data_IF_056047175602
#
_entry.id   IF_056047175602
#
_cell.length_a   1.000
_cell.length_b   1.000
_cell.length_c   1.000
_cell.angle_alpha   90.00
_cell.angle_beta   90.00
_cell.angle_gamma   90.00
#
_symmetry.space_group_name_H-M   'P 1'
#
loop_
_entity.id
_entity.type
_entity.pdbx_description
1 polymer ?
#
# COMPACT_ATOMS: atom_id res chain seq x y z
N UNK A 1 8.29 -15.03 -12.20
CA UNK A 1 8.56 -14.63 -13.75
C UNK A 1 10.38 -14.14 -13.32
N UNK A 2 10.90 -14.46 -14.33
CA UNK A 2 12.11 -14.05 -14.23
C UNK A 2 12.43 -12.59 -14.87
N UNK A 3 13.11 -11.71 -13.95
CA UNK A 3 13.50 -10.17 -14.08
C UNK A 3 13.95 -9.71 -15.70
N UNK A 4 13.62 -8.66 -16.05
CA UNK A 4 13.98 -8.20 -17.58
C UNK A 4 14.83 -7.55 -17.15
N UNK A 5 16.29 -7.14 -17.55
CA UNK A 5 17.46 -6.35 -16.79
C UNK A 5 18.53 -5.98 -18.37
N UNK A 6 18.69 -4.73 -18.66
CA UNK A 6 19.07 -3.93 -19.90
C UNK A 6 20.42 -3.78 -19.28
N UNK A 7 21.42 -4.33 -19.82
CA UNK A 7 22.89 -4.13 -19.90
C UNK A 7 23.29 -3.20 -20.93
N UNK A 8 24.05 -2.13 -20.26
CA UNK A 8 24.44 -1.04 -21.03
C UNK A 8 26.15 -0.35 -21.12
N UNK A 9 26.70 -0.68 -22.10
CA UNK A 9 28.22 -0.78 -21.90
C UNK A 9 28.42 -0.46 -23.68
N UNK A 10 29.22 0.76 -23.94
CA UNK A 10 30.08 0.49 -25.17
C UNK A 10 30.93 -0.48 -25.65
N UNK A 11 31.78 -1.01 -24.65
CA UNK A 11 32.79 -2.48 -25.13
C UNK A 11 31.45 -3.08 -25.44
N UNK A 12 31.56 -4.47 -26.50
CA UNK A 12 30.91 -5.58 -26.39
C UNK A 12 31.17 -6.52 -25.93
N UNK A 13 32.71 -6.70 -25.09
CA UNK A 13 33.00 -7.67 -24.28
C UNK A 13 32.40 -7.88 -23.11
N UNK A 14 31.89 -6.58 -22.24
CA UNK A 14 31.70 -6.12 -21.42
C UNK A 14 30.24 -7.06 -21.20
N UNK A 15 29.67 -6.23 -21.96
CA UNK A 15 28.40 -6.40 -22.55
C UNK A 15 28.04 -7.96 -22.30
N UNK A 16 28.39 -8.67 -23.18
CA UNK A 16 28.57 -10.27 -23.67
C UNK A 16 29.02 -10.80 -22.20
N UNK A 17 29.45 -10.59 -21.02
CA UNK A 17 30.27 -10.91 -19.72
C UNK A 17 29.30 -10.81 -18.89
N UNK A 18 28.81 -9.96 -19.03
CA UNK A 18 27.57 -9.06 -17.71
C UNK A 18 26.45 -10.45 -18.52
N UNK A 19 25.77 -10.35 -19.53
CA UNK A 19 24.61 -11.06 -20.19
C UNK A 19 25.09 -12.51 -19.99
N UNK A 20 25.61 -13.55 -20.23
CA UNK A 20 26.47 -14.27 -19.82
C UNK A 20 25.80 -14.85 -18.08
N UNK A 21 26.34 -13.86 -17.52
CA UNK A 21 26.27 -14.06 -16.07
C UNK A 21 25.08 -13.89 -15.36
N UNK A 22 24.19 -12.97 -16.27
CA UNK A 22 22.72 -13.32 -15.73
C UNK A 22 22.09 -14.05 -16.45
N UNK A 23 21.98 -14.31 -17.13
CA UNK A 23 21.21 -15.13 -18.19
C UNK A 23 21.57 -17.14 -17.08
N UNK A 24 22.64 -17.15 -16.52
CA UNK A 24 23.18 -18.19 -16.11
C UNK A 24 22.68 -17.74 -14.59
N UNK A 25 21.86 -17.09 -13.76
CA UNK A 25 20.87 -16.89 -12.74
C UNK A 25 19.62 -16.89 -13.33
N UNK A 26 19.16 -17.14 -14.51
CA UNK A 26 17.92 -17.17 -15.48
C UNK A 26 16.99 -15.63 -15.47
N UNK A 27 18.18 -14.78 -15.62
CA UNK A 27 17.66 -13.47 -16.04
C UNK A 27 17.52 -13.14 -17.53
N UNK A 28 16.19 -12.55 -17.72
CA UNK A 28 15.90 -12.20 -19.18
C UNK A 28 17.16 -10.95 -19.63
N UNK A 29 17.68 -11.04 -20.72
CA UNK A 29 18.62 -9.85 -21.04
C UNK A 29 18.44 -9.41 -21.96
N UNK A 30 18.13 -7.60 -21.71
CA UNK A 30 18.57 -6.63 -23.08
C UNK A 30 19.90 -6.24 -23.11
N UNK A 31 20.62 -6.12 -24.17
CA UNK A 31 21.52 -5.08 -24.27
C UNK A 31 21.37 -3.87 -24.92
N UNK A 32 22.12 -2.62 -24.56
CA UNK A 32 22.49 -1.80 -25.51
C UNK A 32 23.71 -1.21 -25.62
N UNK A 33 24.00 -0.83 -26.94
CA UNK A 33 25.95 -0.21 -26.64
C UNK A 33 26.20 0.99 -26.25
N UNK A 34 24.65 1.89 -26.41
CA UNK A 34 25.07 3.31 -26.06
C UNK A 34 23.60 4.02 -25.49
N UNK A 35 23.74 5.08 -25.03
CA UNK A 35 22.97 5.56 -24.18
C UNK A 35 21.18 6.33 -25.01
N UNK A 36 21.20 6.27 -25.99
CA UNK A 36 20.19 6.69 -27.10
C UNK A 36 19.31 5.11 -26.95
N UNK A 37 19.88 4.56 -27.89
CA UNK A 37 19.64 2.73 -27.60
C UNK A 37 18.65 2.55 -26.23
N UNK A 38 19.84 2.78 -25.07
CA UNK A 38 19.42 2.35 -23.93
C UNK A 38 17.92 3.31 -23.33
N UNK A 39 17.60 4.50 -23.86
CA UNK A 39 16.81 5.02 -23.88
C UNK A 39 15.85 4.82 -24.73
N UNK A 40 15.93 4.78 -26.11
CA UNK A 40 15.11 3.54 -26.39
C UNK A 40 14.38 2.57 -26.07
N UNK A 41 14.80 1.37 -26.11
CA UNK A 41 14.62 -0.02 -25.33
C UNK A 41 13.53 0.75 -23.80
N UNK A 42 14.24 0.99 -22.72
CA UNK A 42 13.19 1.48 -21.77
C UNK A 42 11.70 2.29 -22.00
N UNK A 43 11.54 3.02 -23.04
CA UNK A 43 10.76 3.59 -23.86
C UNK A 43 9.88 2.49 -25.12
N UNK A 44 10.37 1.38 -25.24
CA UNK A 44 9.54 0.54 -26.02
C UNK A 44 8.99 -0.77 -25.08
N UNK A 45 9.95 -1.32 -24.56
CA UNK A 45 9.90 -2.33 -23.83
C UNK A 45 9.57 -2.50 -21.84
N UNK A 46 9.41 -2.97 -21.10
CA UNK A 46 9.46 -3.30 -19.84
C UNK A 46 10.87 -3.79 -19.68
N UNK A 47 11.53 -2.73 -18.85
CA UNK A 47 12.74 -3.20 -18.34
C UNK A 47 12.80 -3.09 -16.63
N UNK A 48 13.08 -4.30 -15.91
CA UNK A 48 13.17 -4.34 -14.59
C UNK A 48 14.14 -3.76 -13.85
N UNK A 49 14.86 -3.49 -14.26
CA UNK A 49 16.39 -3.39 -13.90
C UNK A 49 17.67 -2.61 -14.84
N UNK A 50 18.12 -1.37 -14.71
CA UNK A 50 19.41 -1.07 -15.71
C UNK A 50 20.92 -1.08 -15.30
N UNK A 51 21.50 -2.26 -16.04
CA UNK A 51 23.39 -1.94 -15.59
C UNK A 51 23.72 -0.71 -16.53
N UNK A 52 24.49 0.16 -16.63
CA UNK A 52 24.30 0.94 -17.47
C UNK A 52 26.15 1.66 -17.01
N UNK A 53 26.93 1.50 -17.35
CA UNK A 53 27.90 2.11 -17.79
C UNK A 53 28.11 3.43 -17.57
N UNK A 54 29.22 4.34 -17.62
CA UNK A 54 29.02 5.72 -16.98
C UNK A 54 30.02 5.93 -18.64
N UNK A 55 31.18 5.46 -18.75
CA UNK A 55 32.02 5.99 -19.99
C UNK A 55 31.87 5.45 -21.25
N UNK A 56 30.53 6.05 -21.47
CA UNK A 56 29.90 5.71 -22.65
C UNK A 56 30.29 7.21 -23.81
N UNK A 57 30.36 6.62 -25.37
CA UNK A 57 30.68 8.11 -26.19
C UNK A 57 29.43 8.61 -26.16
N UNK A 58 29.10 10.14 -26.89
CA UNK A 58 28.09 11.33 -26.86
C UNK A 58 27.48 11.15 -25.78
N UNK A 59 26.49 10.32 -24.91
CA UNK A 59 25.88 10.12 -24.04
C UNK A 59 26.51 9.84 -22.79
N UNK A 60 26.97 10.43 -21.70
CA UNK A 60 27.47 9.66 -20.89
C UNK A 60 26.61 8.74 -19.68
N UNK A 61 26.93 7.81 -18.95
CA UNK A 61 26.05 7.17 -18.16
C UNK A 61 25.01 8.54 -16.54
N UNK A 62 25.60 9.35 -16.54
CA UNK A 62 24.98 9.96 -15.77
C UNK A 62 24.07 11.22 -16.73
N UNK A 63 24.20 11.09 -17.29
CA UNK A 63 23.20 11.54 -18.31
C UNK A 63 21.70 10.69 -19.17
N UNK A 64 22.41 9.88 -19.22
CA UNK A 64 21.43 8.58 -19.44
C UNK A 64 20.17 8.40 -18.22
N UNK A 65 20.76 8.65 -17.21
CA UNK A 65 19.88 7.80 -15.83
C UNK A 65 19.26 9.04 -15.37
N UNK A 66 20.08 10.61 -15.48
CA UNK A 66 18.97 11.51 -15.26
C UNK A 66 17.56 11.89 -16.46
N UNK A 67 17.87 11.54 -17.86
CA UNK A 67 16.79 11.33 -18.15
C UNK A 67 15.72 9.98 -18.11
N UNK A 68 16.39 8.78 -17.64
CA UNK A 68 15.41 8.19 -17.21
C UNK A 68 14.69 8.40 -16.21
N UNK A 69 15.67 9.12 -14.78
CA UNK A 69 14.58 9.15 -13.83
C UNK A 69 13.42 10.71 -13.69
N UNK A 70 13.97 11.61 -15.08
CA UNK A 70 12.93 12.34 -15.25
C UNK A 70 11.47 12.34 -16.27
N UNK A 71 11.65 11.06 -16.26
CA UNK A 71 10.22 10.72 -17.40
C UNK A 71 9.24 9.61 -16.45
N UNK A 72 8.29 10.20 -16.71
CA UNK A 72 7.73 9.11 -15.76
C UNK A 72 7.20 7.98 -15.77
N UNK A 73 7.33 7.23 -17.13
CA UNK A 73 7.49 5.81 -17.31
C UNK A 73 9.02 5.54 -16.88
N UNK A 74 9.98 5.87 -17.08
CA UNK A 74 10.72 4.72 -17.13
C UNK A 74 11.51 5.43 -15.52
N UNK A 75 11.10 6.40 -14.64
CA UNK A 75 11.70 6.97 -13.51
C UNK A 75 11.64 5.84 -12.21
N UNK A 76 10.87 4.95 -12.39
CA UNK A 76 10.51 3.82 -11.20
C UNK A 76 11.50 2.36 -11.65
N UNK A 77 12.09 2.72 -12.78
CA UNK A 77 13.30 1.48 -12.94
C UNK A 77 14.39 1.90 -12.30
N UNK A 78 14.97 0.88 -11.68
CA UNK A 78 16.01 0.73 -10.81
C UNK A 78 17.31 0.76 -11.95
N UNK A 79 18.50 1.94 -11.57
CA UNK A 79 19.56 2.11 -12.27
C UNK A 79 20.66 1.72 -11.45
N UNK A 80 21.65 0.67 -11.71
CA UNK A 80 23.09 0.33 -11.02
C UNK A 80 23.43 1.01 -12.18
N UNK A 81 24.84 1.65 -11.81
CA UNK A 81 25.74 2.17 -12.55
C UNK A 81 27.16 1.51 -12.42
N UNK A 82 27.61 0.96 -13.52
CA UNK A 82 28.79 -0.16 -13.66
C UNK A 82 30.06 0.81 -13.68
N UNK A 83 30.76 0.98 -13.55
CA UNK A 83 31.91 2.00 -14.17
C UNK A 83 33.71 1.80 -13.77
N UNK A 84 34.95 1.67 -14.44
CA UNK A 84 36.47 2.34 -14.01
C UNK A 84 36.02 3.23 -13.01
N UNK A 85 35.70 4.16 -13.08
CA UNK A 85 35.78 5.23 -11.88
C UNK A 85 35.47 4.58 -10.37
N UNK A 86 36.69 4.77 -9.57
CA UNK A 86 36.69 4.14 -8.57
C UNK A 86 36.72 5.35 -6.97
N UNK A 87 36.81 6.47 -7.14
CA UNK A 87 36.45 7.61 -6.71
C UNK A 87 34.94 8.02 -5.98
N UNK A 88 35.14 8.11 -4.66
CA UNK A 88 34.06 8.57 -3.66
C UNK A 88 33.08 9.70 -4.75
N UNK A 89 33.49 10.25 -5.33
CA UNK A 89 32.84 11.59 -5.45
C UNK A 89 32.20 11.13 -6.99
N UNK A 90 32.70 10.45 -7.73
CA UNK A 90 32.01 9.91 -8.96
C UNK A 90 30.85 8.69 -8.92
N UNK A 91 30.75 8.26 -7.28
CA UNK A 91 29.63 7.15 -6.63
C UNK A 91 28.40 8.63 -6.33
N UNK A 92 28.92 9.47 -5.42
CA UNK A 92 28.48 10.74 -5.35
C UNK A 92 27.65 11.16 -6.28
N UNK A 93 28.03 11.41 -7.21
CA UNK A 93 27.30 11.81 -8.34
C UNK A 93 26.52 11.00 -9.24
N UNK A 94 26.94 9.56 -9.09
CA UNK A 94 25.95 9.15 -9.77
C UNK A 94 24.68 8.88 -8.90
N UNK A 95 24.68 8.80 -7.51
CA UNK A 95 23.26 8.97 -6.71
C UNK A 95 22.57 9.90 -6.70
N UNK A 96 23.38 11.34 -7.17
CA UNK A 96 22.70 12.46 -7.24
C UNK A 96 22.04 12.82 -8.68
N UNK A 97 22.55 11.88 -9.13
CA UNK A 97 22.10 12.02 -10.98
C UNK A 97 20.70 10.95 -10.77
N UNK A 98 20.82 10.15 -9.68
CA UNK A 98 19.27 9.61 -9.38
C UNK A 98 19.68 8.09 -9.76
N UNK A 99 20.52 7.29 -9.79
CA UNK A 99 20.83 6.03 -9.68
C UNK A 99 20.68 5.26 -8.11
N UNK A 100 20.24 3.69 -8.26
CA UNK A 100 19.84 3.54 -7.39
C UNK A 100 21.09 3.06 -6.41
N UNK A 101 21.78 2.42 -7.32
CA UNK A 101 23.54 1.66 -6.68
C UNK A 101 24.51 1.79 -7.30
N UNK A 102 25.91 1.69 -7.37
CA UNK A 102 26.75 1.86 -7.61
C UNK A 102 28.07 1.25 -7.72
N UNK A 103 28.68 0.13 -8.71
CA UNK A 103 29.47 -0.84 -8.94
C UNK A 103 30.86 -0.41 -9.32
N UNK A 104 32.04 -0.58 -9.16
CA UNK A 104 33.44 -0.27 -9.27
C UNK A 104 33.80 -1.28 -10.03
N UNK A 105 34.09 -1.49 -11.62
CA UNK A 105 35.02 -2.53 -12.21
C UNK A 105 36.51 -2.85 -11.72
N UNK A 106 36.96 -3.87 -11.73
CA UNK A 106 36.02 -5.43 -12.08
C UNK A 106 34.94 -5.55 -10.96
N UNK A 107 33.65 -6.16 -11.29
CA UNK A 107 32.03 -6.78 -11.20
C UNK A 107 32.62 -7.59 -10.14
N UNK A 108 32.63 -8.08 -8.88
CA UNK A 108 32.61 -8.74 -7.59
C UNK A 108 31.04 -9.46 -8.41
N UNK A 109 31.04 -11.18 -8.88
CA UNK A 109 29.90 -11.42 -9.51
C UNK A 109 28.65 -11.63 -8.19
N UNK A 110 29.06 -11.97 -6.98
CA UNK A 110 28.41 -12.14 -5.52
C UNK A 110 27.98 -11.01 -5.04
N UNK A 111 29.27 -9.64 -5.60
CA UNK A 111 28.07 -8.34 -5.38
C UNK A 111 27.30 -7.81 -6.09
N UNK A 112 27.49 -8.07 -7.85
CA UNK A 112 26.53 -7.54 -8.37
C UNK A 112 25.16 -8.32 -8.47
N UNK A 113 25.08 -10.07 -8.43
CA UNK A 113 24.11 -10.65 -8.29
C UNK A 113 22.93 -10.58 -6.98
N UNK A 114 23.80 -10.03 -5.53
CA UNK A 114 22.95 -9.80 -4.73
C UNK A 114 22.17 -8.73 -4.70
N UNK A 115 23.24 -6.96 -5.48
CA UNK A 115 22.82 -6.15 -5.50
C UNK A 115 21.45 -6.20 -6.42
N UNK A 116 21.60 -7.15 -7.84
CA UNK A 116 20.26 -6.80 -8.68
C UNK A 116 18.81 -7.26 -7.91
N UNK A 117 19.31 -8.78 -7.25
CA UNK A 117 18.02 -9.50 -6.92
C UNK A 117 17.76 -8.59 -5.82
N UNK A 118 18.40 -7.89 -5.11
CA UNK A 118 17.43 -6.93 -4.31
C UNK A 118 16.35 -5.88 -4.77
N UNK A 119 17.45 -5.17 -5.68
CA UNK A 119 16.32 -4.25 -6.42
C UNK A 119 15.43 -4.86 -7.47
N UNK A 120 15.65 -6.13 -7.94
CA UNK A 120 14.79 -6.65 -8.57
C UNK A 120 13.20 -7.26 -7.88
N UNK A 121 13.89 -7.64 -6.50
CA UNK A 121 12.95 -7.69 -5.50
C UNK A 121 11.94 -6.56 -4.55
N UNK A 122 12.51 -4.99 -4.81
CA UNK A 122 11.89 -3.76 -4.34
C UNK A 122 10.81 -3.59 -5.49
N UNK A 123 11.69 -3.33 -7.00
CA UNK A 123 10.90 -3.05 -8.27
C UNK A 123 9.34 -3.82 -7.64
N UNK A 124 9.35 -5.04 -8.23
CA UNK A 124 8.26 -6.46 -8.13
C UNK A 124 7.24 -5.51 -7.16
N UNK A 125 7.66 -5.21 -5.54
CA UNK A 125 6.72 -4.73 -5.51
C UNK A 125 6.23 -3.76 -4.74
N UNK A 126 6.67 -2.81 -5.89
CA UNK A 126 6.76 -1.29 -6.19
C UNK A 126 5.48 -0.98 -7.47
N UNK A 127 5.73 -1.94 -8.37
CA UNK A 127 5.08 -2.00 -9.80
C UNK A 127 3.48 -3.01 -9.35
N UNK A 128 3.90 -4.03 -8.42
CA UNK A 128 2.23 -4.23 -8.04
C UNK A 128 1.06 -3.28 -7.43
N UNK A 129 2.00 -2.48 -6.62
CA UNK A 129 1.42 -1.02 -5.65
C UNK A 129 0.95 -0.36 -7.00
N UNK A 130 1.98 -0.01 -7.93
CA UNK A 130 1.89 0.91 -9.24
C UNK A 130 0.74 0.67 -10.16
N UNK A 131 0.21 -0.74 -10.49
CA UNK A 131 -0.75 -1.61 -11.26
C UNK A 131 -1.69 -0.91 -10.74
N UNK A 132 -1.34 -1.79 -9.41
CA UNK A 132 -3.34 -1.46 -8.60
C UNK A 132 -3.72 -0.05 -8.33
N UNK A 133 -3.12 1.07 -8.24
CA UNK A 133 -3.45 2.25 -8.14
C UNK A 133 -3.87 2.54 -9.42
N UNK A 134 -2.82 2.63 -10.59
CA UNK A 134 -3.85 2.59 -12.25
C UNK A 134 -5.04 2.13 -12.30
N UNK A 135 -5.30 1.04 -12.21
CA UNK A 135 -6.45 -0.09 -12.16
C UNK A 135 -7.45 1.04 -11.45
N UNK A 136 -7.10 1.35 -10.26
CA UNK A 136 -8.19 1.90 -9.64
C UNK A 136 -8.82 3.50 -9.80
N UNK A 137 -7.43 3.78 -10.65
CA UNK A 137 -7.79 5.50 -11.24
C UNK A 137 -8.56 5.24 -12.63
N UNK A 138 -8.24 4.33 -13.37
CA UNK A 138 -9.29 3.92 -14.15
C UNK A 138 -10.26 4.07 -13.95
N UNK A 139 -11.11 3.45 -13.03
CA UNK A 139 -12.54 2.77 -13.05
C UNK A 139 -12.91 4.05 -12.45
N UNK A 140 -12.75 5.17 -12.46
CA UNK A 140 -13.57 6.16 -12.72
C UNK A 140 -13.39 7.35 -11.19
N UNK A 141 -12.15 7.20 -10.70
CA UNK A 141 -11.72 8.49 -9.71
C UNK A 141 -10.61 9.16 -9.98
N UNK A 142 -11.03 10.13 -10.36
CA UNK A 142 -10.47 11.31 -11.13
C UNK A 142 -10.70 12.07 -9.78
N UNK A 143 -9.40 12.29 -9.44
CA UNK A 143 -8.09 13.49 -9.00
C UNK A 143 -7.36 13.26 -7.88
N UNK A 144 -5.91 12.75 -7.86
CA UNK A 144 -5.09 12.48 -7.23
C UNK A 144 -3.91 13.13 -8.24
N UNK A 145 -3.71 14.28 -9.28
CA UNK A 145 -2.95 15.35 -9.24
C UNK A 145 -2.78 16.19 -8.67
N UNK A 146 -1.49 15.61 -7.96
CA UNK A 146 -0.39 16.49 -6.98
C UNK A 146 0.82 15.65 -6.12
N UNK A 147 1.25 14.82 -6.36
CA UNK A 147 2.39 13.88 -5.89
C UNK A 147 3.52 14.83 -5.40
N UNK A 148 3.58 16.30 -5.73
CA UNK A 148 4.74 16.97 -5.73
C UNK A 148 3.99 17.26 -4.27
N UNK A 149 4.42 17.23 -3.39
CA UNK A 149 4.81 17.68 -2.13
C UNK A 149 6.78 17.66 -1.80
N UNK A 150 7.11 18.90 -1.58
CA UNK A 150 8.38 19.15 -1.21
C UNK A 150 8.84 17.61 -0.48
N UNK A 151 10.49 17.32 -0.69
CA UNK A 151 11.09 16.63 0.56
C UNK A 151 10.73 17.18 1.66
N UNK A 152 10.02 16.27 2.64
CA UNK A 152 9.61 15.92 4.30
C UNK A 152 11.06 16.08 4.37
N UNK A 153 11.74 16.40 5.83
CA UNK A 153 13.15 15.76 6.41
C UNK A 153 12.78 14.16 6.84
N UNK A 154 13.37 13.30 6.65
CA UNK A 154 13.47 12.09 6.86
C UNK A 154 13.45 12.35 8.33
N UNK A 155 13.31 10.86 8.81
CA UNK A 155 13.58 10.24 10.08
C UNK A 155 14.12 9.13 9.53
N UNK A 156 15.41 9.44 10.49
CA UNK A 156 16.38 8.07 10.29
C UNK A 156 17.12 7.67 11.59
N UNK A 157 16.49 5.99 12.26
CA UNK A 157 16.95 5.43 13.20
C UNK A 157 18.75 4.92 12.95
N UNK A 158 19.66 5.75 13.83
CA UNK A 158 21.05 5.04 13.67
C UNK A 158 21.26 4.10 15.03
N UNK A 159 21.35 3.04 14.41
CA UNK A 159 22.20 1.99 15.46
C UNK A 159 23.74 1.74 15.48
N UNK A 160 24.11 2.01 16.31
CA UNK A 160 25.88 2.24 16.06
C UNK A 160 26.55 1.88 17.56
N UNK A 161 27.41 1.48 18.06
CA UNK A 161 27.75 0.65 19.44
C UNK A 161 29.00 2.00 19.68
N UNK A 162 29.81 2.95 18.96
CA UNK A 162 30.49 3.76 18.96
C UNK A 162 30.31 5.07 19.17
N UNK A 163 30.30 5.68 19.98
CA UNK A 163 29.78 7.54 20.25
C UNK A 163 30.86 8.07 18.88
N UNK A 164 31.97 7.98 18.75
CA UNK A 164 32.86 8.72 17.87
C UNK A 164 32.60 9.01 16.51
N UNK A 165 31.80 7.60 16.39
CA UNK A 165 31.65 7.50 14.83
C UNK A 165 29.49 7.89 14.75
N UNK A 166 29.11 7.86 15.97
CA UNK A 166 27.53 8.33 16.06
C UNK A 166 27.60 9.54 16.03
N UNK A 167 28.66 10.30 16.34
CA UNK A 167 28.65 11.75 16.51
C UNK A 167 28.91 12.16 15.09
N UNK A 168 29.79 11.40 14.18
CA UNK A 168 30.39 11.68 12.47
C UNK A 168 28.98 11.26 11.77
N UNK A 169 28.77 10.21 11.62
CA UNK A 169 27.10 9.88 11.08
C UNK A 169 26.13 10.53 11.34
N UNK A 170 25.58 11.17 12.36
CA UNK A 170 24.68 12.33 13.01
C UNK A 170 24.94 13.58 12.53
N UNK A 171 26.28 14.04 12.08
CA UNK A 171 26.45 15.21 11.58
C UNK A 171 26.39 15.39 10.11
N UNK A 172 26.66 14.48 9.28
CA UNK A 172 26.32 13.85 8.09
C UNK A 172 25.26 14.10 7.91
N UNK A 173 24.37 13.43 8.50
CA UNK A 173 22.28 12.96 8.14
C UNK A 173 21.84 14.07 8.65
N UNK A 174 21.80 14.95 9.58
CA UNK A 174 21.47 16.20 9.71
C UNK A 174 21.01 17.10 8.93
N UNK A 175 21.28 17.50 7.79
CA UNK A 175 20.83 18.36 6.49
C UNK A 175 19.79 18.00 6.25
N UNK A 176 19.57 16.38 6.22
CA UNK A 176 18.84 15.52 5.10
C UNK A 176 17.27 14.71 5.98
N UNK A 177 17.92 14.87 7.63
CA UNK A 177 16.87 14.02 8.57
C UNK A 177 17.14 14.15 9.87
N UNK A 178 16.03 14.04 10.63
CA UNK A 178 16.06 14.03 12.03
C UNK A 178 16.84 12.52 12.42
N UNK A 179 17.82 12.46 13.45
CA UNK A 179 18.21 11.63 13.71
C UNK A 179 18.40 11.03 15.27
N UNK A 180 17.47 9.36 15.50
CA UNK A 180 17.65 9.32 16.66
C UNK A 180 18.55 8.16 16.65
N UNK A 181 19.23 8.19 17.77
CA UNK A 181 21.08 7.66 17.82
C UNK A 181 20.80 6.09 19.42
N UNK A 182 20.97 4.95 18.67
CA UNK A 182 20.75 4.26 20.06
C UNK A 182 21.71 3.72 19.49
N UNK A 183 22.88 2.99 20.86
CA UNK A 183 23.71 2.36 21.34
C UNK A 183 23.24 0.74 21.46
N UNK A 184 22.27 0.28 21.80
CA UNK A 184 21.79 -0.80 22.25
C UNK A 184 20.94 -1.34 20.90
N UNK A 185 20.91 -2.53 20.08
CA UNK A 185 20.39 -3.22 19.37
C UNK A 185 18.62 -3.61 19.81
N UNK A 186 18.73 -3.71 21.41
CA UNK A 186 17.45 -4.26 21.51
C UNK A 186 16.60 -2.83 21.81
N UNK A 187 16.98 -1.67 22.81
CA UNK A 187 16.46 -0.80 22.43
C UNK A 187 16.08 0.09 21.18
N UNK A 188 17.01 -0.11 20.36
CA UNK A 188 16.54 0.05 18.64
C UNK A 188 15.52 -0.63 18.26
N UNK A 189 15.40 -1.68 18.71
CA UNK A 189 14.09 -2.64 18.22
C UNK A 189 12.95 -2.26 18.51
N UNK A 190 12.62 -1.87 20.13
CA UNK A 190 11.63 -1.41 20.66
C UNK A 190 11.08 0.31 20.26
N UNK A 191 12.32 1.06 20.13
CA UNK A 191 12.31 2.20 19.81
C UNK A 191 11.37 2.58 17.56
N UNK A 192 11.92 1.67 17.23
CA UNK A 192 11.24 1.22 15.66
C UNK A 192 10.29 0.40 15.95
N UNK A 193 9.37 -0.07 16.72
CA UNK A 193 8.32 -0.67 16.47
C UNK A 193 7.58 0.44 17.61
N UNK A 194 7.39 1.14 18.42
CA UNK A 194 7.12 2.86 18.58
C UNK A 194 6.73 3.71 17.45
N UNK A 195 7.91 4.22 17.22
CA UNK A 195 8.01 5.27 16.52
C UNK A 195 7.81 5.44 14.80
N UNK A 196 8.13 6.01 13.99
CA UNK A 196 7.98 5.74 12.29
C UNK A 196 9.42 6.42 12.08
N UNK A 197 9.99 5.67 11.65
CA UNK A 197 11.04 5.95 10.67
C UNK A 197 11.15 5.81 9.37
N UNK A 198 12.06 6.56 8.65
CA UNK A 198 11.92 6.59 7.06
C UNK A 198 13.25 5.73 6.87
N UNK A 199 14.31 5.60 7.37
CA UNK A 199 15.49 5.13 6.95
C UNK A 199 15.98 4.13 8.96
N UNK A 200 16.34 2.76 8.89
CA UNK A 200 17.35 2.57 9.59
C UNK A 200 18.70 2.16 9.22
N UNK A 201 19.74 2.58 9.91
CA UNK A 201 20.99 2.55 9.43
C UNK A 201 21.82 1.58 11.09
N UNK A 202 22.40 0.80 10.13
CA UNK A 202 22.88 -0.72 11.08
C UNK A 202 24.35 -0.46 11.22
N UNK A 203 25.29 0.27 11.69
CA UNK A 203 26.81 -0.15 11.68
C UNK A 203 26.85 -1.34 12.23
N UNK A 204 27.51 -2.35 11.39
CA UNK A 204 27.83 -3.41 11.84
C UNK A 204 29.55 -3.77 13.30
N UNK A 205 29.45 -2.74 14.30
CA UNK A 205 30.39 -2.67 14.59
C UNK A 205 30.60 -3.08 15.97
N UNK A 206 29.18 -4.34 16.72
CA UNK A 206 28.81 -4.77 17.84
C UNK A 206 30.25 -5.97 18.37
N UNK A 207 30.44 -5.63 19.44
CA UNK A 207 32.09 -6.59 19.97
C UNK A 207 30.56 -7.75 20.70
N UNK A 208 29.70 -7.79 20.79
CA UNK A 208 29.09 -9.37 21.47
C UNK A 208 27.39 -9.47 20.62
N UNK A 209 27.35 -9.08 19.48
CA UNK A 209 26.27 -8.66 18.68
C UNK A 209 25.72 -9.42 17.37
N UNK A 210 25.32 -9.89 17.01
CA UNK A 210 25.55 -10.57 15.28
C UNK A 210 24.27 -8.88 14.70
N UNK A 211 24.57 -8.09 13.91
CA UNK A 211 24.22 -7.29 13.61
C UNK A 211 22.63 -7.84 12.23
N UNK A 212 23.17 -8.68 11.64
CA UNK A 212 22.35 -9.64 11.28
C UNK A 212 20.67 -9.93 11.47
N UNK A 213 21.21 -10.30 13.05
CA UNK A 213 19.75 -10.71 13.91
C UNK A 213 18.69 -9.58 13.75
N UNK A 214 19.17 -8.20 14.50
CA UNK A 214 18.64 -6.98 14.16
C UNK A 214 17.81 -6.79 13.06
N UNK A 215 18.40 -7.11 11.91
CA UNK A 215 17.76 -6.45 10.59
C UNK A 215 16.93 -7.77 11.32
N UNK A 216 17.16 -9.31 10.63
CA UNK A 216 16.02 -10.21 10.62
C UNK A 216 14.65 -9.64 12.01
N UNK A 217 14.70 -9.28 12.61
CA UNK A 217 13.72 -8.99 13.91
C UNK A 217 13.25 -7.69 13.57
N UNK A 218 13.85 -6.76 12.56
CA UNK A 218 13.05 -5.84 12.31
C UNK A 218 12.42 -5.87 10.95
N UNK A 219 12.92 -7.04 10.45
CA UNK A 219 12.26 -7.37 9.36
C UNK A 219 10.86 -8.53 9.48
N UNK A 220 10.57 -8.88 11.14
CA UNK A 220 9.88 -9.43 11.47
C UNK A 220 8.51 -9.01 11.48
N UNK A 221 8.74 -7.89 11.95
CA UNK A 221 7.40 -7.27 12.84
C UNK A 221 6.69 -6.47 11.34
N UNK A 222 5.18 -6.35 11.93
CA UNK A 222 4.43 -5.69 10.74
C UNK A 222 4.33 -4.20 10.40
N UNK A 223 5.23 -3.80 11.76
CA UNK A 223 5.35 -1.91 11.46
C UNK A 223 6.58 -1.56 10.97
N UNK A 224 7.65 -2.24 11.34
CA UNK A 224 9.05 -1.90 10.27
C UNK A 224 9.44 -2.55 9.31
N UNK A 225 8.71 -3.61 8.80
CA UNK A 225 9.59 -5.05 7.90
C UNK A 225 9.40 -4.26 6.73
N UNK A 226 8.97 -2.76 6.20
CA UNK A 226 9.45 -2.15 4.98
C UNK A 226 10.19 -0.88 5.20
N UNK A 227 10.24 -0.66 6.68
CA UNK A 227 11.57 0.34 6.76
C UNK A 227 12.45 0.03 5.98
N UNK A 228 13.33 1.02 5.05
CA UNK A 228 14.72 0.20 4.16
C UNK A 228 15.61 0.23 5.71
N UNK A 229 16.45 -0.60 5.39
CA UNK A 229 17.52 -0.75 6.17
C UNK A 229 18.83 -0.66 5.67
N UNK A 230 20.07 0.07 5.52
CA UNK A 230 21.30 0.18 5.27
C UNK A 230 22.05 0.06 6.23
N UNK A 231 23.13 -1.17 5.82
CA UNK A 231 23.95 -1.82 6.98
C UNK A 231 25.81 -1.29 6.47
N UNK A 232 26.06 -0.28 8.06
CA UNK A 232 27.45 -0.70 7.71
C UNK A 232 28.76 -1.33 7.94
N UNK A 233 29.35 -1.61 6.97
CA UNK A 233 30.56 -3.33 7.36
C UNK A 233 31.57 -2.75 6.71
N UNK A 234 32.53 -3.56 7.66
CA UNK A 234 34.43 -3.79 6.88
C UNK A 234 34.53 -4.17 5.58
N UNK A 235 35.38 -3.74 5.06
CA UNK A 235 36.04 -4.70 3.98
C UNK A 235 36.30 -5.90 3.86
N UNK A 236 36.02 -6.84 2.95
CA UNK A 236 36.20 -8.00 2.98
C UNK A 236 35.36 -8.88 3.42
N UNK A 237 33.89 -8.12 4.14
CA UNK A 237 33.12 -8.92 4.87
C UNK A 237 31.74 -9.91 3.69
N UNK A 238 32.30 -9.63 2.57
CA UNK A 238 31.16 -10.47 1.28
C UNK A 238 30.04 -11.52 1.99
N UNK A 239 30.39 -12.51 2.78
CA UNK A 239 29.88 -12.98 3.01
C UNK A 239 28.67 -12.81 3.68
N UNK A 240 28.66 -11.50 4.86
CA UNK A 240 27.88 -11.13 5.81
C UNK A 240 27.40 -9.67 4.72
N UNK A 241 27.49 -9.03 3.58
CA UNK A 241 26.68 -8.88 2.59
C UNK A 241 25.56 -9.44 1.92
N UNK A 242 25.88 -10.79 1.58
CA UNK A 242 25.30 -11.58 1.08
C UNK A 242 24.15 -11.52 1.75
N UNK A 243 24.02 -12.50 2.74
CA UNK A 243 23.39 -12.80 3.82
C UNK A 243 22.62 -11.49 4.69
N UNK A 244 22.89 -10.50 4.32
CA UNK A 244 22.11 -9.13 5.32
C UNK A 244 21.26 -8.93 3.24
N UNK A 245 21.67 -8.96 2.71
CA UNK A 245 20.78 -8.46 1.66
C UNK A 245 19.36 -9.63 1.32
N UNK A 246 19.90 -10.93 1.33
CA UNK A 246 19.08 -12.24 1.60
C UNK A 246 17.59 -12.12 2.53
N UNK A 247 18.06 -11.40 4.08
CA UNK A 247 17.22 -11.19 4.79
C UNK A 247 16.57 -10.27 4.93
N UNK A 248 16.65 -8.84 3.73
CA UNK A 248 16.29 -7.98 3.89
C UNK A 248 16.58 -6.85 3.80
N UNK A 249 18.13 -6.77 4.15
CA UNK A 249 18.84 -5.46 4.12
C UNK A 249 18.89 -4.81 2.85
N UNK A 250 18.71 -3.59 2.73
CA UNK A 250 18.12 -2.50 1.21
C UNK A 250 19.67 -2.71 0.35
N UNK A 251 20.32 -2.13 1.27
CA UNK A 251 22.03 -1.37 0.67
C UNK A 251 22.62 -1.68 1.91
N UNK A 252 23.70 -1.32 1.47
CA UNK A 252 25.11 -1.40 2.43
C UNK A 252 26.29 -0.02 1.89
N UNK A 253 27.41 0.05 2.98
CA UNK A 253 28.15 1.00 3.25
C UNK A 253 29.43 0.22 3.85
N UNK A 254 30.26 0.29 2.63
CA UNK A 254 31.68 -0.22 3.40
C UNK A 254 32.26 0.97 4.14
N UNK A 255 32.75 0.50 4.98
CA UNK A 255 34.21 1.52 5.71
C UNK A 255 35.34 1.87 5.06
N UNK A 256 35.91 3.13 5.02
CA UNK A 256 35.76 4.38 5.89
C UNK A 256 34.17 4.70 5.38
N UNK A 257 33.54 5.46 6.01
CA UNK A 257 32.19 5.57 5.83
C UNK A 257 32.48 6.84 5.18
N UNK A 258 32.26 7.53 3.80
CA UNK A 258 32.31 9.05 3.22
C UNK A 258 31.12 9.03 3.51
N UNK A 259 30.97 10.64 3.90
CA UNK A 259 30.12 11.10 4.54
C UNK A 259 28.65 11.76 3.17
N UNK A 260 29.60 12.29 2.29
CA UNK A 260 28.35 12.56 1.03
C UNK A 260 28.32 11.07 0.45
N UNK A 261 28.63 10.34 0.70
CA UNK A 261 28.33 8.73 0.05
C UNK A 261 27.40 8.29 0.97
N UNK A 262 27.05 8.34 1.87
CA UNK A 262 26.40 8.22 3.58
C UNK A 262 24.61 8.93 3.14
N UNK A 263 25.36 9.85 3.31
CA UNK A 263 23.81 11.25 2.77
C UNK A 263 22.93 10.73 1.11
N UNK A 264 23.80 10.33 0.05
CA UNK A 264 23.39 10.33 -0.88
C UNK A 264 22.50 8.94 -1.22
N UNK A 265 23.13 7.87 -0.46
CA UNK A 265 22.39 6.77 -0.21
C UNK A 265 21.44 7.11 0.81
N UNK A 266 21.58 7.38 2.21
CA UNK A 266 20.35 7.97 2.51
C UNK A 266 19.11 8.23 2.08
N UNK A 267 19.25 9.68 0.99
CA UNK A 267 18.11 10.31 0.47
C UNK A 267 17.31 9.38 -0.60
N UNK A 268 18.06 8.58 -1.42
CA UNK A 268 17.79 7.77 -1.94
C UNK A 268 16.81 6.27 -1.24
N UNK A 269 17.02 6.24 0.03
CA UNK A 269 16.42 5.35 0.65
C UNK A 269 14.68 5.90 1.19
N UNK A 270 15.48 6.93 1.35
CA UNK A 270 13.90 7.83 1.93
C UNK A 270 13.14 8.37 0.89
N UNK A 271 13.34 8.62 -0.29
CA UNK A 271 12.73 8.98 -1.46
C UNK A 271 11.93 7.75 -1.69
N UNK A 272 12.58 6.84 -1.90
CA UNK A 272 12.01 5.61 -2.26
C UNK A 272 10.66 4.80 -0.82
N UNK A 273 11.10 4.86 -0.24
CA UNK A 273 10.13 4.64 1.24
C UNK A 273 9.07 5.09 0.73
N UNK A 274 9.07 7.01 0.85
CA UNK A 274 8.16 7.99 0.54
C UNK A 274 7.14 7.71 -0.64
N UNK A 275 7.66 7.36 -1.46
CA UNK A 275 6.84 7.01 -3.12
C UNK A 275 6.68 5.51 -2.73
N UNK A 276 6.74 4.35 -1.95
CA UNK A 276 6.31 3.39 -1.57
C UNK A 276 4.85 3.44 -0.86
N UNK A 277 5.18 4.36 -0.16
CA UNK A 277 4.16 4.65 0.99
C UNK A 277 2.94 5.52 0.37
N UNK A 278 3.40 6.50 -0.52
CA UNK A 278 2.24 7.11 -0.92
C UNK A 278 1.60 6.53 -2.13
N UNK A 279 2.05 5.14 -3.09
CA UNK A 279 1.71 4.15 -3.48
C UNK A 279 0.35 3.48 -2.98
N UNK A 280 0.69 3.20 -1.82
CA UNK A 280 -0.13 2.23 -0.54
C UNK A 280 -1.05 2.60 -0.19
N UNK A 281 -1.05 4.25 -0.04
CA UNK A 281 -2.20 5.45 1.04
C UNK A 281 -2.98 5.51 -0.50
N UNK A 282 -2.54 5.53 -1.28
CA UNK A 282 -3.27 5.81 -2.94
C UNK A 282 -4.34 4.52 -3.11
N UNK A 283 -3.94 3.65 -2.83
CA UNK A 283 -4.46 2.03 -3.11
C UNK A 283 -5.39 1.53 -2.16
N UNK A 284 -4.95 2.53 -0.82
CA UNK A 284 -5.50 2.01 0.29
C UNK A 284 -6.84 3.09 0.13
N UNK A 285 -7.15 4.49 0.12
CA UNK A 285 -7.95 5.48 -0.33
C UNK A 285 -9.01 4.96 -1.37
N UNK A 286 -8.41 4.46 -2.41
CA UNK A 286 -9.03 4.07 -3.56
C UNK A 286 -9.84 3.07 -3.23
N UNK A 287 -9.65 1.65 -2.19
CA UNK A 287 -10.38 1.04 -2.09
C UNK A 287 -11.19 1.17 -0.86
N UNK A 288 -11.19 2.11 0.01
CA UNK A 288 -12.18 2.72 1.07
C UNK A 288 -13.26 4.00 0.33
N UNK A 289 -12.88 4.21 -0.93
CA UNK A 289 -13.85 4.93 -1.28
C UNK A 289 -14.63 4.33 -2.68
N UNK A 290 -14.17 2.95 -2.95
CA UNK A 290 -14.71 1.61 -3.66
C UNK A 290 -15.65 1.36 -2.94
N UNK A 291 -15.85 0.77 -1.65
CA UNK A 291 -16.33 0.56 -0.83
C UNK A 291 -17.43 0.85 0.24
N UNK A 292 -17.11 2.32 0.25
CA UNK A 292 -18.10 3.23 1.03
C UNK A 292 -18.97 3.90 0.24
N UNK A 293 -19.89 4.62 1.10
CA UNK A 293 -20.75 5.59 0.80
C UNK A 293 -20.11 6.83 0.85
N UNK A 294 -20.02 7.68 0.42
CA UNK A 294 -19.86 9.04 0.70
C UNK A 294 -20.38 9.89 1.91
N UNK A 295 -21.98 10.15 1.56
CA UNK A 295 -22.68 10.41 2.42
C UNK A 295 -22.76 9.44 3.69
N UNK A 296 -23.07 8.12 3.99
CA UNK A 296 -23.32 7.59 5.08
C UNK A 296 -22.28 6.86 6.09
N UNK A 297 -20.89 6.81 5.08
CA UNK A 297 -19.44 6.05 5.18
C UNK A 297 -20.12 4.78 5.52
N UNK A 298 -21.38 4.13 5.36
CA UNK A 298 -21.39 2.32 5.20
C UNK A 298 -20.93 1.81 3.53
N UNK A 299 -20.62 0.40 4.10
CA UNK A 299 -20.85 -0.12 2.66
C UNK A 299 -21.38 0.48 1.47
N UNK A 300 -20.74 0.60 0.09
CA UNK A 300 -22.08 0.77 -0.98
C UNK A 300 -22.64 -0.20 -1.54
N UNK A 301 -23.53 -0.40 -2.50
CA UNK A 301 -24.22 -1.59 -3.15
C UNK A 301 -23.31 -2.13 -4.09
N UNK A 302 -22.10 -1.67 -4.73
CA UNK A 302 -21.22 -2.49 -4.95
C UNK A 302 -20.57 -3.66 -4.22
N UNK A 303 -20.05 -2.83 -3.10
CA UNK A 303 -19.47 -3.78 -2.27
C UNK A 303 -20.65 -4.87 -1.46
N UNK A 304 -21.04 -4.66 -1.08
CA UNK A 304 -22.74 -5.63 -0.80
C UNK A 304 -22.78 -6.32 -1.84
N UNK A 305 -22.86 -6.23 -3.34
CA UNK A 305 -23.00 -7.72 -4.59
C UNK A 305 -22.09 -8.54 -4.34
N UNK A 306 -20.89 -7.90 -4.42
CA UNK A 306 -19.75 -8.70 -4.53
C UNK A 306 -19.32 -9.56 -3.27
N UNK A 307 -19.39 -9.47 -2.29
CA UNK A 307 -19.24 -10.44 -1.23
C UNK A 307 -21.15 -11.00 -0.81
N UNK A 308 -21.71 -10.51 -0.79
CA UNK A 308 -23.06 -11.20 -0.10
C UNK A 308 -23.04 -12.68 -1.00
N UNK A 309 -22.48 -12.63 -2.34
CA UNK A 309 -22.56 -14.37 -2.88
C UNK A 309 -20.95 -14.54 -2.30
N UNK A 310 -19.81 -14.55 -1.80
CA UNK A 310 -18.82 -15.14 -0.68
C UNK A 310 -19.62 -15.60 0.19
N UNK A 311 -20.45 -14.52 0.95
CA UNK A 311 -21.25 -14.96 2.53
C UNK A 311 -22.01 -16.21 2.06
N UNK A 312 -22.80 -16.42 1.39
CA UNK A 312 -23.51 -17.10 0.83
C UNK A 312 -22.90 -18.24 0.68
N UNK A 313 -21.98 -18.15 -0.07
CA UNK A 313 -21.11 -19.71 -0.44
C UNK A 313 -20.86 -20.28 0.90
N UNK A 314 -20.07 -19.07 2.11
CA UNK A 314 -19.61 -20.00 3.18
C UNK A 314 -20.82 -20.15 4.34
N UNK A 315 -22.23 -19.25 4.25
CA UNK A 315 -22.82 -20.35 4.70
C UNK A 315 -23.12 -21.89 4.61
N UNK A 316 -23.45 -21.83 3.40
CA UNK A 316 -23.79 -23.32 2.66
C UNK A 316 -22.70 -24.28 2.93
N UNK A 317 -21.60 -23.94 2.69
CA UNK A 317 -20.57 -25.22 3.02
C UNK A 317 -20.30 -25.40 4.34
N UNK A 318 -20.68 -24.44 5.62
CA UNK A 318 -20.57 -25.03 6.84
C UNK A 318 -22.19 -25.09 7.27
N UNK A 319 -22.85 -24.90 6.81
CA UNK A 319 -24.74 -25.83 7.10
C UNK A 319 -24.96 -24.06 8.30
N UNK A 320 -24.38 -23.06 8.35
CA UNK A 320 -24.78 -21.88 9.05
C UNK A 320 -25.65 -21.25 8.26
N UNK A 321 -27.02 -20.79 9.44
CA UNK A 321 -27.79 -20.08 8.56
C UNK A 321 -27.54 -18.37 8.20
N UNK A 322 -28.04 -17.75 7.51
CA UNK A 322 -27.51 -16.57 6.89
C UNK A 322 -28.89 -15.67 6.57
N UNK A 323 -28.93 -14.42 7.24
CA UNK A 323 -30.45 -13.70 7.21
C UNK A 323 -29.63 -12.14 6.32
N UNK A 324 -30.74 -11.44 6.06
CA UNK A 324 -30.52 -10.27 5.34
C UNK A 324 -31.90 -9.52 5.60
N UNK A 325 -31.92 -8.02 5.86
CA UNK A 325 -32.65 -7.38 6.30
C UNK A 325 -32.01 -5.74 5.04
N UNK A 326 -33.69 -5.36 4.53
CA UNK A 326 -34.07 -4.78 3.67
C UNK A 326 -34.57 -3.46 4.08
N UNK A 327 -33.90 -2.27 4.11
CA UNK A 327 -35.06 -1.10 5.12
C UNK A 327 -34.67 -0.12 3.96
N UNK A 328 -36.20 0.56 4.30
CA UNK A 328 -36.67 1.90 3.59
C UNK A 328 -37.13 2.92 4.68
N UNK A 329 -36.55 4.32 4.56
CA UNK A 329 -36.68 5.57 5.00
C UNK A 329 -38.55 5.41 5.32
N UNK A 330 -39.78 5.42 5.76
CA UNK A 330 -40.67 5.65 5.08
C UNK A 330 -40.30 7.26 4.73
N UNK A 331 -41.63 7.66 3.44
CA UNK A 331 -42.27 8.88 3.22
C UNK A 331 -40.55 9.95 3.20
N UNK A 332 -39.97 9.45 2.70
CA UNK A 332 -38.21 10.22 2.84
C UNK A 332 -38.49 11.50 1.70
N UNK A 333 -38.93 10.72 0.67
CA UNK A 333 -39.16 12.16 -0.55
C UNK A 333 -39.81 13.24 0.04
N UNK A 334 -40.75 13.01 1.24
CA UNK A 334 -41.66 14.07 1.75
C UNK A 334 -40.60 15.10 2.57
N UNK A 335 -39.26 14.92 3.05
CA UNK A 335 -38.48 15.13 3.97
C UNK A 335 -37.96 15.95 3.40
N UNK A 336 -37.50 15.68 2.08
CA UNK A 336 -36.68 16.17 1.24
C UNK A 336 -37.88 17.61 0.62
N UNK A 337 -38.80 17.44 -0.17
CA UNK A 337 -39.61 18.33 -0.57
C UNK A 337 -40.24 18.88 0.64
N UNK A 338 -40.21 18.90 1.79
CA UNK A 338 -40.71 20.02 2.98
C UNK A 338 -39.31 20.89 3.68
N UNK A 339 -38.10 19.98 3.42
CA UNK A 339 -37.17 20.57 4.41
C UNK A 339 -35.65 20.51 3.37
N UNK A 340 -35.72 20.43 2.36
CA UNK A 340 -35.03 20.45 1.13
C UNK A 340 -33.75 18.96 1.34
N UNK A 341 -32.86 19.35 0.61
CA UNK A 341 -32.33 17.63 0.27
C UNK A 341 -30.78 18.03 1.55
N UNK A 342 -30.58 18.53 2.16
CA UNK A 342 -29.56 19.23 3.09
C UNK A 342 -30.04 18.30 4.09
N UNK A 343 -31.51 18.26 4.77
CA UNK A 343 -32.13 18.04 5.83
C UNK A 343 -32.46 16.21 5.28
N UNK A 344 -32.68 15.80 4.19
CA UNK A 344 -32.64 14.63 3.66
C UNK A 344 -31.57 14.20 4.17
N UNK A 345 -30.09 14.61 3.41
CA UNK A 345 -28.74 14.47 4.01
C UNK A 345 -28.65 13.51 5.89
N UNK A 346 -29.05 15.20 6.46
CA UNK A 346 -29.04 14.86 7.76
C UNK A 346 -29.15 13.45 8.38
N UNK A 347 -30.72 13.38 7.77
CA UNK A 347 -31.33 12.25 8.22
C UNK A 347 -31.04 10.99 7.58
N UNK A 348 -30.23 10.86 6.19
CA UNK A 348 -29.14 9.61 5.99
C UNK A 348 -28.10 9.36 6.58
N UNK A 349 -27.89 10.20 7.00
CA UNK A 349 -26.60 10.44 7.86
C UNK A 349 -26.38 9.79 9.33
N UNK A 350 -27.37 10.61 10.25
CA UNK A 350 -28.23 9.86 11.44
C UNK A 350 -28.27 8.51 11.36
N UNK A 351 -29.86 7.73 10.30
CA UNK A 351 -29.94 6.53 10.31
C UNK A 351 -28.94 5.70 9.75
N UNK A 352 -27.61 6.00 8.99
CA UNK A 352 -26.82 5.36 9.13
C UNK A 352 -25.90 4.75 10.50
N UNK A 353 -25.44 6.15 11.20
CA UNK A 353 -25.37 6.01 12.50
C UNK A 353 -25.96 4.76 13.16
N UNK A 354 -27.04 4.73 13.48
CA UNK A 354 -28.11 3.80 14.00
C UNK A 354 -28.17 2.53 13.69
N UNK A 355 -27.91 2.68 11.90
CA UNK A 355 -27.74 0.79 11.50
C UNK A 355 -26.60 0.37 12.33
N UNK A 356 -25.01 1.52 12.14
CA UNK A 356 -23.67 1.36 11.92
C UNK A 356 -24.34 0.81 14.10
N UNK A 357 -24.71 1.23 15.07
CA UNK A 357 -24.93 1.40 16.56
C UNK A 357 -25.93 -0.25 16.91
N UNK A 358 -26.41 -0.83 15.63
CA UNK A 358 -27.64 -2.08 16.05
C UNK A 358 -26.65 -3.15 15.67
N UNK A 359 -25.84 -3.27 14.35
CA UNK A 359 -24.97 -4.30 13.99
C UNK A 359 -23.57 -4.72 14.59
N UNK A 360 -23.46 -5.60 14.41
CA UNK A 360 -22.20 -6.25 14.69
C UNK A 360 -21.22 -6.10 13.84
N UNK A 361 -19.68 -6.35 14.41
CA UNK A 361 -18.10 -6.19 13.90
C UNK A 361 -18.47 -7.19 12.18
N UNK A 362 -19.05 -8.24 12.92
CA UNK A 362 -19.37 -9.67 11.79
C UNK A 362 -20.72 -9.05 10.90
N UNK A 363 -21.11 -8.02 11.00
CA UNK A 363 -22.25 -7.66 10.25
C UNK A 363 -21.95 -6.99 9.52
N UNK A 364 -22.66 -7.24 7.52
CA UNK A 364 -22.22 -5.91 6.79
C UNK A 364 -23.61 -5.17 6.73
N UNK A 365 -23.30 -3.38 7.27
CA UNK A 365 -24.55 -2.46 6.79
C UNK A 365 -23.61 -1.60 5.11
N UNK A 366 -25.06 -1.96 4.45
CA UNK A 366 -24.81 -1.18 3.24
C UNK A 366 -25.63 -0.06 2.89
N UNK A 367 -25.60 1.14 2.36
CA UNK A 367 -26.47 1.86 1.50
C UNK A 367 -26.77 0.88 0.21
N UNK A 368 -27.95 0.82 0.16
CA UNK A 368 -28.04 -0.37 -1.03
C UNK A 368 -28.94 0.67 -2.34
N UNK A 369 -29.47 2.27 -1.69
CA UNK A 369 -30.81 3.01 -2.45
C UNK A 369 -30.03 4.19 -2.30
N UNK A 370 -30.74 5.54 -2.83
CA UNK A 370 -30.94 7.12 -1.63
C UNK A 370 -31.56 6.67 -0.72
N UNK A 371 -32.58 5.82 -0.41
CA UNK A 371 -33.55 5.87 1.08
C UNK A 371 -33.09 4.15 1.49
N UNK A 372 -32.70 3.98 1.15
CA UNK A 372 -32.44 2.41 1.43
C UNK A 372 -31.15 1.56 1.73
N UNK A 373 -31.32 0.69 3.03
CA UNK A 373 -29.98 0.00 3.39
C UNK A 373 -30.22 -1.26 3.16
N UNK A 374 -29.35 -1.88 3.45
CA UNK A 374 -29.48 -3.89 4.02
C UNK A 374 -28.80 -3.63 4.76
N UNK A 375 -28.95 -4.69 5.46
CA UNK A 375 -27.99 -5.47 6.67
C UNK A 375 -28.07 -7.19 6.44
N UNK A 376 -26.61 -7.28 6.06
CA UNK A 376 -26.34 -8.78 5.77
C UNK A 376 -25.87 -9.44 7.38
N UNK A 377 -26.61 -10.01 7.89
CA UNK A 377 -25.91 -10.87 9.20
C UNK A 377 -25.50 -12.39 9.07
N UNK A 378 -24.36 -12.50 8.75
CA UNK A 378 -23.66 -13.93 9.03
C UNK A 378 -24.27 -15.00 10.53
N UNK A 379 -24.11 -16.53 10.37
CA UNK A 379 -24.92 -16.90 11.47
C UNK A 379 -25.90 -16.48 12.46
N UNK A 380 -26.72 -15.97 11.55
CA UNK A 380 -28.16 -15.71 12.03
C UNK A 380 -29.11 -16.31 11.67
N UNK A 381 -29.90 -16.93 12.45
CA UNK A 381 -32.00 -17.22 12.50
C UNK A 381 -32.66 -16.20 12.12
N UNK A 382 -33.46 -16.54 11.23
CA UNK A 382 -35.02 -15.41 10.86
C UNK A 382 -35.27 -14.78 12.27
N UNK A 383 -35.35 -15.59 13.16
CA UNK A 383 -35.81 -15.04 14.80
C UNK A 383 -35.01 -13.73 14.75
N UNK A 384 -33.44 -14.44 14.63
CA UNK A 384 -32.75 -13.47 15.29
C UNK A 384 -32.73 -12.47 14.55
N UNK A 385 -32.66 -12.55 13.72
CA UNK A 385 -32.74 -11.13 12.23
C UNK A 385 -33.97 -10.63 12.24
N UNK A 386 -35.51 -11.19 12.79
CA UNK A 386 -36.55 -10.23 13.33
C UNK A 386 -36.28 -9.34 14.68
N UNK A 387 -35.42 -9.91 15.86
CA UNK A 387 -35.12 -9.11 16.85
C UNK A 387 -34.26 -7.81 16.72
N UNK A 388 -33.58 -7.64 15.36
CA UNK A 388 -32.18 -7.09 15.23
C UNK A 388 -32.52 -6.04 14.57
N UNK A 389 -33.68 -6.43 13.42
CA UNK A 389 -34.57 -5.10 12.48
C UNK A 389 -36.07 -4.69 13.82
N UNK A 390 -36.47 -5.00 14.87
CA UNK A 390 -37.16 -4.67 15.56
C UNK A 390 -36.22 -3.77 16.62
N UNK A 391 -35.76 -3.69 16.79
CA UNK A 391 -34.15 -2.88 17.58
C UNK A 391 -34.03 -1.57 16.61
N UNK A 392 -33.83 -2.35 15.86
CA UNK A 392 -33.58 -1.19 14.28
C UNK A 392 -34.76 -0.04 14.37
N UNK A 393 -36.06 -0.70 14.16
CA UNK A 393 -37.27 0.05 13.99
C UNK A 393 -37.35 0.79 15.16
N UNK A 394 -37.53 0.62 16.21
CA UNK A 394 -37.80 1.48 17.83
C UNK A 394 -36.53 2.14 17.59
N UNK A 395 -34.90 1.89 17.17
CA UNK A 395 -34.23 2.87 17.71
C UNK A 395 -34.39 4.21 16.59
N UNK A 396 -35.22 3.73 15.61
CA UNK A 396 -35.34 4.65 14.48
C UNK A 396 -36.51 5.59 14.76
N UNK A 397 -37.61 5.06 15.44
CA UNK A 397 -38.93 5.47 15.34
C UNK A 397 -38.52 6.12 17.32
N UNK A 398 -37.80 6.19 18.37
CA UNK A 398 -38.21 6.79 19.55
C UNK A 398 -37.35 7.75 19.74
N UNK A 399 -36.34 8.19 18.61
CA UNK A 399 -35.46 9.44 18.52
C UNK A 399 -35.92 10.19 17.91
N UNK A 400 -35.89 11.47 17.57
CA UNK A 400 -35.98 11.96 16.80
C UNK A 400 -34.53 12.74 15.88
N UNK A 401 -34.58 13.09 14.72
CA UNK A 401 -33.36 13.16 13.86
C UNK A 401 -33.24 14.61 13.83
N UNK A 402 -32.38 15.03 14.56
CA UNK A 402 -31.81 16.54 14.58
C UNK A 402 -31.22 16.98 13.23
N UNK A 403 -32.07 17.98 12.29
CA UNK A 403 -31.95 18.61 11.57
C UNK A 403 -31.13 20.16 11.51
N UNK A 404 -29.76 20.47 11.29
CA UNK A 404 -28.89 21.34 11.71
C UNK A 404 -29.16 22.75 11.25
N UNK A 405 -29.59 22.63 9.58
CA UNK A 405 -30.16 23.79 8.86
C UNK A 405 -31.49 24.29 9.68
N UNK A 406 -32.54 23.47 10.11
CA UNK A 406 -33.82 23.63 10.46
C UNK A 406 -34.09 24.02 11.55
N UNK A 407 -33.14 23.63 12.84
CA UNK A 407 -33.32 23.74 14.04
C UNK A 407 -34.27 23.21 14.51
N UNK A 408 -34.44 21.84 13.64
CA UNK A 408 -35.87 21.15 14.44
C UNK A 408 -35.46 19.99 14.45
N UNK A 409 -36.40 18.85 15.12
CA UNK A 409 -36.14 17.41 15.53
C UNK A 409 -37.09 17.03 14.20
N UNK A 410 -37.21 16.19 13.47
CA UNK A 410 -37.67 15.23 12.54
C UNK A 410 -38.11 13.94 12.91
N UNK A 411 -39.56 13.49 13.18
CA UNK A 411 -39.99 11.89 13.44
C UNK A 411 -39.81 11.01 11.74
N UNK A 412 -39.16 10.34 12.09
CA UNK A 412 -39.13 9.52 10.70
C UNK A 412 -38.91 7.63 11.05
N UNK A 413 -39.74 7.12 10.51
CA UNK A 413 -40.34 5.49 10.67
C UNK A 413 -39.50 5.32 9.34
N UNK A 414 -39.14 3.67 9.52
CA UNK A 414 -38.69 2.90 8.75
C UNK A 414 -39.35 1.77 8.85
N UNK A 415 -39.59 1.33 7.22
CA UNK A 415 -40.12 -0.07 6.76
C UNK A 415 -38.38 -0.66 7.00
N UNK A 416 -39.38 -2.61 7.27
CA UNK A 416 -38.48 -3.64 6.84
C UNK A 416 -38.51 -4.93 6.61
N UNK A 417 -37.70 -5.41 5.68
CA UNK A 417 -37.84 -6.43 5.26
C UNK A 417 -36.97 -7.60 5.25
N UNK A 418 -37.23 -8.86 5.53
CA UNK A 418 -36.15 -9.97 6.34
C UNK A 418 -36.36 -11.14 5.16
N UNK A 419 -34.88 -11.25 4.67
CA UNK A 419 -35.49 -13.31 4.39
C UNK A 419 -34.09 -13.68 4.86
N UNK A 420 -34.27 -14.89 4.84
CA UNK A 420 -33.16 -15.82 5.08
C UNK A 420 -32.70 -16.66 4.17
N UNK A 421 -31.50 -17.17 3.98
CA UNK A 421 -30.79 -17.97 3.20
C UNK A 421 -31.41 -19.92 3.41
N UNK A 422 -31.87 -20.39 2.00
CA UNK A 422 -32.36 -21.39 1.94
C UNK A 422 -31.21 -22.45 1.96
N UNK A 423 -31.20 -23.39 2.17
CA UNK A 423 -30.38 -24.49 2.13
C UNK A 423 -30.37 -25.39 0.67
N UNK A 424 -31.26 -25.06 0.00
CA UNK A 424 -31.50 -25.88 -1.27
C UNK A 424 -30.46 -24.75 -2.60
N UNK A 425 -29.75 -24.37 -2.70
CA UNK A 425 -28.96 -23.60 -3.67
C UNK A 425 -29.43 -22.34 -4.21
N UNK A 426 -29.77 -21.50 -2.89
CA UNK A 426 -30.55 -20.19 -2.47
C UNK A 426 -29.30 -19.01 -3.08
N UNK A 427 -29.62 -17.80 -4.21
CA UNK A 427 -28.78 -17.12 -4.82
C UNK A 427 -29.08 -15.98 -4.15
N UNK A 428 -27.80 -15.00 -4.47
CA UNK A 428 -27.87 -13.66 -3.71
C UNK A 428 -29.21 -12.73 -4.37
N UNK A 429 -29.44 -13.15 -5.67
CA UNK A 429 -30.49 -12.19 -6.34
C UNK A 429 -31.90 -13.02 -5.98
N UNK A 430 -31.90 -14.13 -5.66
CA UNK A 430 -33.19 -14.91 -4.92
C UNK A 430 -33.60 -14.13 -3.52
N UNK A 431 -32.54 -14.35 -2.69
CA UNK A 431 -32.54 -13.79 -1.33
C UNK A 431 -32.72 -12.41 -1.01
N UNK A 432 -31.96 -11.32 -1.85
CA UNK A 432 -32.32 -9.75 -2.17
C UNK A 432 -33.77 -10.03 -2.42
N UNK A 433 -34.31 -10.60 -3.56
CA UNK A 433 -35.70 -9.97 -4.34
C UNK A 433 -36.95 -10.98 -2.93
N UNK A 434 -36.65 -11.96 -2.23
CA UNK A 434 -37.40 -12.19 -0.89
C UNK A 434 -37.34 -11.30 0.11
N UNK A 435 -36.43 -10.51 0.58
CA UNK A 435 -36.42 -9.21 1.35
C UNK A 435 -36.74 -8.21 0.83
N UNK A 436 -36.86 -7.86 -0.11
CA UNK A 436 -37.77 -6.64 -1.33
C UNK A 436 -39.12 -7.22 -1.22
N UNK A 437 -39.64 -8.38 -1.64
CA UNK A 437 -40.91 -9.05 -1.14
C UNK A 437 -41.48 -8.20 0.21
N UNK A 438 -40.72 -8.59 1.26
CA UNK A 438 -41.30 -8.74 2.57
C UNK A 438 -40.85 -7.00 2.87
N UNK A 439 -40.08 -6.40 2.20
CA UNK A 439 -40.36 -4.91 2.47
C UNK A 439 -41.58 -4.27 1.75
N UNK A 440 -41.78 -4.34 0.87
CA UNK A 440 -43.14 -4.23 0.03
C UNK A 440 -44.50 -4.48 0.74
N UNK A 441 -44.17 -5.82 1.31
CA UNK A 441 -45.41 -6.07 2.31
C UNK A 441 -45.31 -5.27 3.75
N UNK A 442 -43.99 -4.50 4.20
CA UNK A 442 -44.17 -4.26 5.31
C UNK A 442 -44.95 -2.63 5.27
N UNK A 443 -44.25 -2.14 4.02
CA UNK A 443 -44.91 -0.65 3.37
C UNK A 443 -46.31 -0.19 3.08
N UNK A 444 -47.00 -1.60 2.56
CA UNK A 444 -48.65 -1.90 2.20
C UNK A 444 -48.98 -2.30 3.56
N UNK A 445 -48.58 -2.84 4.34
CA UNK A 445 -49.19 -3.02 5.68
C UNK A 445 -49.80 -1.43 6.55
N UNK A 446 -48.94 -0.78 6.20
CA UNK A 446 -49.00 0.57 6.97
C UNK A 446 -48.00 1.31 7.34
N UNK A 447 -46.84 1.15 6.95
CA UNK A 447 -45.25 1.12 7.39
C UNK A 447 -45.14 0.82 8.79
N UNK A 448 -43.53 1.65 8.95
CA UNK A 448 -43.08 1.25 10.28
C UNK A 448 -43.34 0.06 11.26
N UNK A 449 -42.57 -1.31 10.62
CA UNK A 449 -42.97 -2.18 10.87
C UNK A 449 -42.00 -3.32 9.78
N UNK A 450 -41.83 -4.30 10.97
CA UNK A 450 -41.02 -5.54 10.38
C UNK A 450 -41.58 -6.76 9.67
N UNK A 451 -41.36 -6.60 8.80
CA UNK A 451 -42.07 -8.43 8.07
C UNK A 451 -40.92 -9.10 7.32
N UNK A 452 -40.94 -10.78 7.92
CA UNK A 452 -39.95 -11.61 7.34
C UNK A 452 -40.92 -12.56 6.30
N UNK A 453 -39.88 -12.40 5.58
CA UNK A 453 -40.61 -13.35 4.02
C UNK A 453 -40.76 -14.85 4.71
N UNK A 454 -41.90 -15.86 4.43
CA UNK A 454 -41.94 -17.06 4.91
C UNK A 454 -40.56 -17.76 4.05
N UNK A 455 -39.36 -18.93 4.64
CA UNK A 455 -38.58 -19.39 5.07
C UNK A 455 -38.59 -20.39 3.11
#
# INVERSE_FOLDING_TARGET
MTARILVVDDVPANVKLLEARLVAEYFEVLTAADGHAALAICEQTSVDLVLLDIMMPHMDGFEVCERLKSSSRTAHIPVVMITALDQPSDRVRGLKAGADDFLTKPVNDLQLMSRVKSLVRLKNVSDELRLRAQTAQTIGLQELSRLDRPDEPGSVLLVDGRASSQERLTRALRPIADVAVLSDPQAALFEAAENSFDLVIVNANFDDYDPLRLCSQLRSLERTRFIPILLVTEQGNDEMIVRALELGVTDYIMRPVDPNELVARSLTQIRRKHCNDRLRASVQQTIELAVTDDLTGLHNRRYLENHLKLLIDRAGARGRPLSICITDIDRFKRVNDTYGHDAGDDVLREFANRVRATVRGADLACRFGGEEFVVVMPDTTPEMAAIVAERLRLSVESRGFDIAEAATVLTVTASLGIASLRPDGDTAEALLKRADMALYEAKNGGRNRVVAAAA
#
